data_IF_084799460522
#
_entry.id   IF_084799460522
#
_cell.length_a   1.000
_cell.length_b   1.000
_cell.length_c   1.000
_cell.angle_alpha   90.00
_cell.angle_beta   90.00
_cell.angle_gamma   90.00
#
_symmetry.space_group_name_H-M   'P 1'
#
loop_
_entity.id
_entity.type
_entity.pdbx_description
1 polymer ?
#
# COMPACT_ATOMS: atom_id res chain seq x y z
N UNK A 1 18.65 20.27 -20.14
CA UNK A 1 18.19 20.66 -19.51
C UNK A 1 18.45 20.39 -18.00
N UNK A 2 19.37 21.56 -17.35
CA UNK A 2 20.00 21.29 -16.16
C UNK A 2 19.26 22.70 -15.20
N UNK A 3 18.96 22.07 -13.84
CA UNK A 3 18.42 22.80 -13.10
C UNK A 3 19.51 24.04 -12.48
N UNK A 4 19.29 25.34 -11.88
CA UNK A 4 20.02 26.63 -11.44
C UNK A 4 21.00 25.81 -10.42
N UNK A 5 21.17 24.72 -9.82
CA UNK A 5 21.76 24.05 -9.14
C UNK A 5 23.14 23.20 -10.10
N UNK A 6 22.29 23.02 -11.37
CA UNK A 6 23.29 22.56 -12.28
C UNK A 6 23.06 20.52 -12.27
N UNK A 7 21.93 20.62 -11.87
CA UNK A 7 21.39 19.58 -11.91
C UNK A 7 20.71 18.70 -12.97
N UNK A 8 20.96 17.52 -13.53
CA UNK A 8 20.24 17.29 -14.82
C UNK A 8 18.53 16.72 -14.89
N UNK A 9 17.99 17.98 -14.81
CA UNK A 9 15.93 17.45 -15.25
C UNK A 9 15.63 16.66 -16.07
N UNK A 10 15.50 15.27 -15.77
CA UNK A 10 14.72 14.22 -16.29
C UNK A 10 13.60 13.73 -15.62
N UNK A 11 12.92 13.17 -16.70
CA UNK A 11 11.57 12.43 -16.07
C UNK A 11 12.11 10.64 -15.34
N UNK A 12 11.19 10.94 -13.79
CA UNK A 12 11.66 9.75 -13.34
C UNK A 12 10.79 8.51 -13.95
N UNK A 13 11.70 7.07 -14.01
CA UNK A 13 10.60 6.06 -14.05
C UNK A 13 10.15 4.92 -13.13
N UNK A 14 8.69 4.66 -13.26
CA UNK A 14 8.89 3.98 -12.09
C UNK A 14 8.22 2.69 -12.57
N UNK A 15 8.79 1.35 -11.84
CA UNK A 15 8.64 0.10 -11.86
C UNK A 15 8.16 -0.54 -11.12
N UNK A 16 7.59 -2.02 -11.15
CA UNK A 16 7.06 -2.71 -10.13
C UNK A 16 7.58 -4.19 -11.02
N UNK A 17 8.36 -5.05 -9.83
CA UNK A 17 8.90 -6.06 -10.13
C UNK A 17 7.60 -7.15 -10.23
N UNK A 18 6.92 -7.87 -11.45
CA UNK A 18 5.70 -8.72 -11.55
C UNK A 18 6.08 -9.90 -11.91
N UNK A 19 5.27 -11.44 -11.43
CA UNK A 19 6.53 -12.24 -11.95
C UNK A 19 7.91 -12.84 -12.45
N UNK A 20 8.69 -12.31 -11.85
CA UNK A 20 10.20 -11.88 -12.07
C UNK A 20 10.80 -10.84 -13.71
N UNK A 21 9.53 -10.39 -13.57
CA UNK A 21 9.54 -9.43 -14.99
C UNK A 21 9.49 -7.61 -14.21
N UNK A 22 10.31 -6.88 -14.33
CA UNK A 22 10.31 -5.52 -14.65
C UNK A 22 8.68 -4.54 -15.27
N UNK A 23 8.22 -3.92 -14.72
CA UNK A 23 6.31 -3.63 -16.17
C UNK A 23 6.83 -1.98 -15.45
N UNK A 24 6.63 -1.56 -16.32
CA UNK A 24 6.64 0.12 -16.09
C UNK A 24 5.31 0.50 -15.50
N UNK A 25 5.38 0.87 -14.39
CA UNK A 25 4.00 2.02 -13.86
C UNK A 25 3.59 3.05 -14.09
N UNK A 26 4.56 3.95 -14.82
CA UNK A 26 4.80 5.54 -14.88
C UNK A 26 5.68 6.22 -14.86
N UNK A 27 5.59 7.55 -14.84
CA UNK A 27 6.60 8.68 -15.43
C UNK A 27 6.40 9.34 -14.04
N UNK A 28 7.40 10.14 -13.85
CA UNK A 28 7.01 11.81 -12.88
C UNK A 28 8.33 12.89 -13.38
N UNK A 29 7.49 13.75 -13.79
CA UNK A 29 7.96 14.82 -14.34
C UNK A 29 8.03 16.08 -13.34
N UNK A 30 9.90 15.68 -13.36
CA UNK A 30 10.10 16.95 -11.53
C UNK A 30 10.23 18.31 -12.51
N UNK A 31 9.87 18.65 -14.04
CA UNK A 31 9.50 20.13 -14.16
C UNK A 31 8.02 20.69 -14.12
N UNK A 32 7.07 19.57 -14.43
CA UNK A 32 5.59 20.08 -14.34
C UNK A 32 5.10 19.45 -13.19
N UNK A 33 5.90 18.68 -12.39
CA UNK A 33 5.07 18.26 -11.20
C UNK A 33 4.32 17.23 -11.40
N UNK A 34 3.63 17.13 -12.91
CA UNK A 34 2.99 15.84 -13.22
C UNK A 34 3.60 14.33 -13.31
N UNK A 35 2.72 13.53 -12.53
CA UNK A 35 2.59 11.90 -12.76
C UNK A 35 1.60 11.54 -13.81
N UNK A 36 2.54 10.82 -14.44
CA UNK A 36 1.55 9.94 -15.76
C UNK A 36 1.75 8.23 -14.82
N UNK A 37 0.22 7.82 -14.63
CA UNK A 37 0.50 6.55 -13.96
C UNK A 37 -0.74 5.71 -14.81
N UNK A 38 -0.10 4.46 -14.97
CA UNK A 38 -0.83 3.38 -15.74
C UNK A 38 -1.54 2.29 -15.42
N UNK A 39 -1.94 2.64 -14.01
CA UNK A 39 -2.78 1.54 -13.42
C UNK A 39 -2.63 0.36 -13.38
N UNK A 40 -1.28 -0.28 -13.52
CA UNK A 40 -0.54 -1.82 -14.13
C UNK A 40 0.05 -2.56 -12.81
N UNK A 41 -0.02 -1.59 -11.58
CA UNK A 41 0.76 -2.56 -10.28
C UNK A 41 -0.67 -3.62 -9.31
N UNK A 42 0.41 -4.31 -9.28
CA UNK A 42 -0.89 -5.22 -8.70
C UNK A 42 0.29 -5.72 -7.60
N UNK A 43 -1.59 -5.48 -6.32
CA UNK A 43 -0.79 -6.28 -4.62
C UNK A 43 -1.08 -7.00 -4.76
N UNK A 44 -0.89 -7.58 -3.03
CA UNK A 44 -1.42 -8.91 -2.97
C UNK A 44 -2.42 -8.98 -2.42
N UNK A 45 -3.29 -8.42 -2.61
CA UNK A 45 -4.95 -7.79 -1.75
C UNK A 45 -5.47 -6.79 -2.98
N UNK A 46 -6.82 -6.96 -3.12
CA UNK A 46 -7.65 -6.33 -4.23
C UNK A 46 -7.56 -4.60 -3.08
N UNK A 47 -7.28 -4.42 -2.04
CA UNK A 47 -7.21 -3.03 -1.43
C UNK A 47 -6.19 -2.52 -1.70
N UNK A 48 -5.62 -2.71 -2.69
CA UNK A 48 -4.44 -2.22 -2.90
C UNK A 48 -2.93 -2.41 -1.67
N UNK A 49 -1.97 -0.69 -2.08
CA UNK A 49 -0.68 -1.56 -0.91
C UNK A 49 -1.29 -2.13 0.69
N UNK A 50 -0.59 -1.46 1.44
CA UNK A 50 -0.62 -2.43 2.25
C UNK A 50 -0.44 -1.06 3.33
N UNK A 51 -1.18 -0.42 4.33
CA UNK A 51 -1.21 0.47 5.11
C UNK A 51 -0.11 1.15 6.06
N UNK A 52 0.25 1.95 6.57
CA UNK A 52 1.61 2.02 6.81
C UNK A 52 1.41 1.91 8.58
N UNK A 53 0.32 1.21 9.17
CA UNK A 53 0.20 0.93 10.25
C UNK A 53 -0.81 0.29 10.41
N UNK A 54 -1.06 -0.57 11.19
CA UNK A 54 -2.07 -1.74 12.40
C UNK A 54 -3.27 -0.38 13.07
N UNK A 55 -4.27 -1.13 12.54
CA UNK A 55 -5.85 -0.50 12.85
C UNK A 55 -5.93 -0.84 14.59
N UNK A 56 -5.62 0.13 15.39
CA UNK A 56 -6.47 -0.46 16.91
C UNK A 56 -7.64 -0.86 17.10
N UNK A 57 -8.13 -1.77 17.65
CA UNK A 57 -9.51 -2.43 17.55
C UNK A 57 -9.41 -2.82 18.90
N UNK A 58 -10.23 -2.08 19.78
CA UNK A 58 -10.29 -2.66 21.62
C UNK A 58 -11.58 -3.71 21.21
N UNK A 59 -11.44 -5.00 22.21
CA UNK A 59 -11.95 -5.98 22.42
C UNK A 59 -12.03 -6.65 23.59
N UNK A 60 -13.41 -6.61 23.90
CA UNK A 60 -13.59 -7.35 25.71
C UNK A 60 -13.23 -8.38 25.21
N UNK A 61 -13.37 -9.45 26.34
CA UNK A 61 -13.46 -11.01 26.78
C UNK A 61 -14.46 -11.32 27.56
N UNK A 62 -15.44 -12.11 27.15
CA UNK A 62 -16.65 -12.73 27.94
C UNK A 62 -16.53 -13.64 27.82
N UNK A 63 -17.43 -14.14 28.75
CA UNK A 63 -17.64 -15.83 28.65
C UNK A 63 -19.12 -16.24 27.96
N UNK A 64 -18.45 -17.22 27.52
CA UNK A 64 -19.86 -17.71 26.80
C UNK A 64 -21.16 -18.16 27.65
N UNK A 65 -22.21 -17.73 27.28
CA UNK A 65 -23.15 -17.86 28.01
C UNK A 65 -24.16 -19.34 28.15
N UNK A 66 -23.28 -20.31 27.79
CA UNK A 66 -23.36 -21.74 27.58
C UNK A 66 -23.21 -22.38 28.79
N UNK A 67 -22.15 -22.19 29.72
CA UNK A 67 -22.26 -22.94 30.55
C UNK A 67 -23.13 -22.55 31.71
N UNK A 68 -24.24 -23.36 31.53
CA UNK A 68 -25.63 -23.70 32.20
C UNK A 68 -25.04 -24.58 33.70
N UNK A 69 -24.02 -24.02 34.72
CA UNK A 69 -23.85 -24.62 35.89
C UNK A 69 -25.13 -24.84 36.96
N UNK A 70 -25.87 -26.04 36.57
CA UNK A 70 -27.16 -26.53 37.51
C UNK A 70 -26.39 -26.60 38.81
N UNK A 71 -26.79 -25.89 39.37
CA UNK A 71 -26.71 -26.12 40.94
C UNK A 71 -27.04 -27.83 41.56
N UNK A 72 -26.56 -28.52 41.70
CA UNK A 72 -26.74 -29.78 42.36
C UNK A 72 -27.29 -29.50 44.00
N UNK A 73 -28.38 -29.94 44.09
CA UNK A 73 -29.09 -29.50 45.70
C UNK A 73 -28.06 -29.77 46.96
#
# INVERSE_FOLDING_TARGET
>A
MFSDSGDRIARTQIEQMQNGKYVVMGFYDTTTQELEWYGKEKWYSSKGPPPDSTIVRESILTVANEVSILPSL
#
